data_IF_858320039083
#
_entry.id   IF_858320039083
#
_cell.length_a   1.000
_cell.length_b   1.000
_cell.length_c   1.000
_cell.angle_alpha   90.00
_cell.angle_beta   90.00
_cell.angle_gamma   90.00
#
_symmetry.space_group_name_H-M   'P 1'
#
loop_
_entity.id
_entity.type
_entity.pdbx_description
1 polymer ?
#
# COMPACT_ATOMS: atom_id res chain seq x y z
N UNK A 1 21.30 4.22 -16.16
CA UNK A 1 21.82 4.61 -15.09
C UNK A 1 20.88 5.57 -14.34
N UNK A 2 20.08 5.48 -13.31
CA UNK A 2 20.65 5.97 -11.92
C UNK A 2 20.16 5.58 -11.28
N UNK A 3 21.11 4.86 -10.16
CA UNK A 3 20.65 4.39 -8.63
C UNK A 3 20.13 5.60 -7.91
N UNK A 4 18.95 5.40 -7.51
CA UNK A 4 18.83 6.35 -6.40
C UNK A 4 19.49 5.72 -5.27
N UNK A 5 20.45 6.77 -4.75
CA UNK A 5 21.63 6.47 -3.55
C UNK A 5 20.22 6.27 -2.74
N UNK A 6 21.02 5.42 -1.68
CA UNK A 6 20.28 4.58 -0.35
C UNK A 6 20.94 5.73 0.70
N UNK A 7 19.82 6.90 0.35
CA UNK A 7 19.78 8.20 1.38
C UNK A 7 19.58 7.88 2.74
N UNK A 8 20.57 7.55 3.93
CA UNK A 8 20.42 7.34 5.01
C UNK A 8 18.89 8.58 5.60
N UNK A 9 17.69 7.58 5.91
CA UNK A 9 16.98 8.91 6.53
C UNK A 9 17.33 9.69 7.44
N UNK A 10 17.34 10.33 7.97
CA UNK A 10 17.71 11.38 8.81
C UNK A 10 16.75 11.03 10.06
N UNK A 11 17.18 11.21 11.42
CA UNK A 11 16.78 10.42 12.65
C UNK A 11 15.17 11.17 12.70
N UNK A 12 14.80 12.55 12.21
CA UNK A 12 13.46 12.62 12.43
C UNK A 12 12.37 11.96 11.25
N UNK A 13 12.96 11.67 9.80
CA UNK A 13 12.47 10.80 8.91
C UNK A 13 12.43 9.48 8.86
N UNK A 14 12.94 8.80 9.93
CA UNK A 14 13.13 7.71 10.45
C UNK A 14 11.64 7.42 11.38
N UNK A 15 11.85 8.30 12.21
CA UNK A 15 11.06 8.14 13.20
C UNK A 15 9.64 8.27 12.48
N UNK A 16 9.25 9.45 11.76
CA UNK A 16 7.87 9.56 11.20
C UNK A 16 7.72 8.82 9.98
N UNK A 17 8.93 7.59 9.16
CA UNK A 17 8.36 6.42 8.96
C UNK A 17 7.84 5.46 10.05
N UNK A 18 8.61 5.03 11.08
CA UNK A 18 7.92 4.24 11.97
C UNK A 18 6.58 4.14 12.24
N UNK A 19 6.54 5.82 12.29
CA UNK A 19 4.69 6.20 12.85
C UNK A 19 3.80 5.89 12.03
N UNK A 20 4.02 5.95 10.60
CA UNK A 20 3.45 6.10 9.41
C UNK A 20 3.08 4.18 9.21
N UNK A 21 4.08 3.31 9.29
CA UNK A 21 4.45 2.03 9.39
C UNK A 21 3.48 1.66 10.70
N UNK A 22 3.76 1.90 11.59
CA UNK A 22 2.98 1.03 13.05
C UNK A 22 1.07 1.51 12.38
N UNK A 23 1.42 2.79 12.48
CA UNK A 23 -0.29 3.47 11.54
C UNK A 23 -1.19 2.06 10.72
N UNK A 24 0.21 2.04 9.69
CA UNK A 24 -0.63 1.03 8.39
C UNK A 24 -0.95 -0.13 8.57
N UNK A 25 0.17 -0.90 9.35
CA UNK A 25 0.25 -2.18 10.40
C UNK A 25 -1.07 -2.06 11.12
N UNK A 26 -1.75 -1.17 12.06
CA UNK A 26 -2.80 -1.40 13.55
C UNK A 26 -3.68 -1.06 12.07
N UNK A 27 -3.91 -0.66 10.68
CA UNK A 27 -5.44 -0.53 10.29
C UNK A 27 -5.63 -1.24 9.31
N UNK A 28 -4.29 -2.25 8.81
CA UNK A 28 -4.69 -3.06 8.30
C UNK A 28 -5.02 -4.21 9.06
N UNK A 29 -4.24 -4.48 10.03
CA UNK A 29 -4.45 -5.56 11.15
C UNK A 29 -6.19 -5.48 11.11
N UNK A 30 -6.95 -4.34 11.65
CA UNK A 30 -8.29 -4.17 11.57
C UNK A 30 -9.10 -4.34 10.95
N UNK A 31 -8.28 -4.57 9.70
CA UNK A 31 -9.68 -4.81 8.33
C UNK A 31 -9.05 -6.40 8.25
N UNK A 32 -8.17 -6.54 8.42
CA UNK A 32 -7.74 -8.37 7.90
C UNK A 32 -8.16 -9.31 9.25
N UNK A 33 -9.39 -8.67 9.86
CA UNK A 33 -10.25 -9.92 10.73
C UNK A 33 -11.03 -11.32 10.10
N UNK A 34 -10.61 -12.34 10.42
CA UNK A 34 -11.93 -13.15 10.06
C UNK A 34 -13.04 -13.33 9.97
N UNK A 35 -13.33 -12.08 10.94
CA UNK A 35 -14.86 -11.86 10.72
C UNK A 35 -15.30 -10.99 9.89
N UNK A 36 -14.37 -10.18 9.60
CA UNK A 36 -14.36 -9.10 8.05
C UNK A 36 -14.32 -9.76 6.94
N UNK A 37 -13.20 -10.26 6.50
CA UNK A 37 -13.12 -11.50 5.30
C UNK A 37 -14.49 -12.30 5.08
N UNK A 38 -14.81 -12.87 6.46
CA UNK A 38 -16.00 -13.69 5.89
C UNK A 38 -17.28 -13.28 5.29
N UNK A 39 -17.10 -11.90 5.50
CA UNK A 39 -17.98 -11.26 5.15
C UNK A 39 -18.08 -10.90 3.23
N UNK A 40 -16.98 -11.00 3.17
CA UNK A 40 -16.15 -10.80 1.30
C UNK A 40 -15.90 -11.86 0.95
N UNK A 41 -16.23 -13.45 0.70
CA UNK A 41 -16.08 -14.72 0.37
C UNK A 41 -16.35 -14.69 -1.09
N UNK A 42 -17.22 -13.95 -1.15
CA UNK A 42 -17.60 -14.02 -2.91
C UNK A 42 -15.95 -13.62 -4.08
N UNK A 43 -16.00 -14.02 -5.03
CA UNK A 43 -15.00 -14.13 -6.04
C UNK A 43 -15.62 -12.42 -6.97
N UNK A 44 -14.79 -11.38 -7.00
CA UNK A 44 -15.45 -10.43 -7.73
C UNK A 44 -14.25 -9.82 -9.21
N UNK A 45 -14.66 -9.72 -10.20
CA UNK A 45 -14.29 -9.33 -11.42
C UNK A 45 -13.67 -7.51 -11.34
N UNK A 46 -12.49 -7.47 -11.47
CA UNK A 46 -11.56 -6.40 -11.47
C UNK A 46 -10.55 -5.97 -12.04
N UNK A 47 -10.53 -5.08 -12.84
CA UNK A 47 -9.62 -4.95 -13.82
C UNK A 47 -8.24 -4.54 -13.24
N UNK A 48 -7.16 -5.35 -14.03
CA UNK A 48 -5.85 -5.27 -13.66
C UNK A 48 -4.89 -4.00 -13.65
N UNK A 49 -4.09 -2.91 -13.47
CA UNK A 49 -3.71 -1.95 -14.29
C UNK A 49 -3.27 -2.31 -15.68
N UNK A 50 -3.22 -3.26 -16.54
CA UNK A 50 -3.25 -3.67 -17.73
C UNK A 50 -4.43 -3.00 -18.50
N UNK A 51 -5.33 -3.07 -17.81
CA UNK A 51 -6.90 -2.96 -18.42
C UNK A 51 -7.89 -4.36 -18.57
N UNK A 52 -6.93 -5.69 -18.45
CA UNK A 52 -7.52 -7.02 -17.83
C UNK A 52 -7.80 -7.33 -17.35
N UNK A 53 -9.46 -7.98 -17.11
CA UNK A 53 -10.26 -8.54 -16.67
C UNK A 53 -10.12 -9.68 -15.49
N UNK A 54 -9.65 -9.43 -14.12
CA UNK A 54 -9.09 -10.66 -13.64
C UNK A 54 -10.29 -10.93 -12.13
N UNK A 55 -10.35 -11.99 -11.82
CA UNK A 55 -10.90 -12.24 -10.87
C UNK A 55 -10.07 -12.39 -9.61
N UNK A 56 -10.62 -12.11 -8.62
CA UNK A 56 -10.37 -11.82 -7.05
C UNK A 56 -11.06 -12.25 -5.65
N UNK A 57 -10.64 -12.24 -4.88
CA UNK A 57 -11.28 -12.30 -3.78
C UNK A 57 -12.26 -11.14 -3.17
N UNK A 58 -13.02 -10.86 -2.66
CA UNK A 58 -13.99 -9.70 -2.49
C UNK A 58 -12.91 -8.77 -1.13
N UNK A 59 -12.47 -9.57 -0.44
CA UNK A 59 -11.66 -8.90 0.50
C UNK A 59 -10.90 -8.47 0.57
N UNK A 60 -10.13 -9.34 -0.38
CA UNK A 60 -8.52 -9.02 -0.89
C UNK A 60 -9.24 -7.55 -1.34
N UNK A 61 -9.53 -7.23 -2.42
CA UNK A 61 -10.04 -6.02 -2.73
C UNK A 61 -10.69 -5.12 -2.14
N UNK A 62 -11.27 -5.25 -0.90
CA UNK A 62 -11.40 -4.67 0.09
C UNK A 62 -10.15 -3.60 0.82
N UNK A 63 -9.43 -4.76 1.06
CA UNK A 63 -8.68 -4.47 1.85
C UNK A 63 -7.34 -3.41 1.45
N UNK A 64 -7.27 -4.15 -0.09
CA UNK A 64 -5.97 -3.10 -0.86
C UNK A 64 -6.85 -1.49 -0.94
N UNK A 65 -8.48 -1.43 -1.21
CA UNK A 65 -8.90 -0.11 -1.75
C UNK A 65 -8.50 0.68 -0.20
N UNK A 66 -9.02 -0.03 1.13
CA UNK A 66 -8.99 0.33 2.36
C UNK A 66 -7.71 1.23 2.26
N UNK A 67 -6.36 0.23 2.56
CA UNK A 67 -5.33 0.87 2.38
C UNK A 67 -4.60 2.00 1.05
N UNK A 68 -5.41 1.82 0.19
CA UNK A 68 -4.90 2.61 -0.65
C UNK A 68 -5.53 4.36 -0.86
N UNK A 69 -6.73 4.46 0.17
CA UNK A 69 -7.68 5.29 0.37
C UNK A 69 -6.76 5.96 1.72
N UNK A 70 -5.92 5.27 2.95
CA UNK A 70 -5.39 5.81 3.82
C UNK A 70 -4.13 6.14 3.26
N UNK A 71 -3.22 5.62 2.58
CA UNK A 71 -2.10 5.88 2.11
C UNK A 71 -2.43 7.66 1.21
N UNK A 72 -3.45 7.49 0.81
CA UNK A 72 -4.00 8.90 0.02
C UNK A 72 -4.16 10.15 1.25
N UNK A 73 -4.98 9.62 2.34
CA UNK A 73 -5.08 10.57 3.67
C UNK A 73 -3.50 11.06 3.99
N UNK A 74 -2.97 10.05 4.28
CA UNK A 74 -1.77 10.10 5.07
C UNK A 74 -0.73 11.53 3.65
N UNK A 75 -0.93 11.09 2.64
CA UNK A 75 -0.01 11.48 1.61
C UNK A 75 -0.80 13.32 1.61
N UNK A 76 -1.82 13.76 1.60
CA UNK A 76 -2.83 14.34 1.66
C UNK A 76 -1.96 15.47 3.11
N UNK A 77 -2.31 14.77 4.28
CA UNK A 77 -1.83 15.44 5.47
C UNK A 77 -0.21 16.16 5.56
N UNK A 78 0.46 15.77 4.46
CA UNK A 78 1.55 15.93 4.45
C UNK A 78 2.22 16.65 2.89
N UNK A 79 0.99 17.13 2.35
CA UNK A 79 1.21 17.99 1.28
C UNK A 79 1.92 17.36 -0.01
N UNK A 80 1.84 15.60 0.00
CA UNK A 80 2.45 15.07 -0.92
C UNK A 80 1.10 14.70 -2.30
N UNK A 81 1.07 14.50 -3.38
CA UNK A 81 0.27 13.82 -5.08
C UNK A 81 -0.19 12.57 -3.93
N UNK A 82 -1.63 12.33 -4.65
CA UNK A 82 -2.04 10.83 -3.95
C UNK A 82 -1.11 9.98 -5.00
N UNK A 83 -1.07 8.66 -3.96
CA UNK A 83 -0.62 7.78 -4.94
C UNK A 83 -2.08 7.07 -5.92
N UNK A 84 -0.90 6.68 -7.13
CA UNK A 84 -1.85 5.59 -7.53
C UNK A 84 -2.77 3.95 -7.19
N UNK A 85 -3.80 3.56 -7.71
CA UNK A 85 -4.30 2.19 -7.43
C UNK A 85 -2.89 1.30 -7.33
N UNK A 86 -2.36 1.34 -8.74
CA UNK A 86 -1.32 0.30 -9.20
C UNK A 86 0.20 0.20 -8.29
N UNK A 87 0.31 1.75 -7.72
CA UNK A 87 1.98 1.63 -6.32
C UNK A 87 1.19 0.90 -5.20
N UNK A 88 -0.12 0.90 -4.99
CA UNK A 88 -0.58 0.14 -4.17
C UNK A 88 -0.64 -1.35 -4.32
N UNK A 89 -1.23 -1.61 -5.58
CA UNK A 89 -1.20 -3.39 -6.08
C UNK A 89 0.56 -3.59 -6.27
N UNK A 90 1.50 -3.09 -6.93
CA UNK A 90 2.76 -3.56 -6.62
C UNK A 90 3.46 -3.81 -5.11
N UNK A 91 2.73 -2.76 -4.31
CA UNK A 91 3.07 -2.87 -3.01
C UNK A 91 2.84 -4.40 -2.23
N UNK A 92 1.43 -4.64 -2.24
CA UNK A 92 0.64 -5.46 -2.28
C UNK A 92 1.34 -7.08 -2.61
N UNK A 93 1.74 -6.94 -4.09
CA UNK A 93 2.20 -8.20 -5.23
C UNK A 93 3.70 -8.83 -4.68
N UNK A 94 4.37 -7.35 -4.12
CA UNK A 94 5.90 -7.63 -3.55
C UNK A 94 5.64 -8.63 -1.68
N UNK A 95 4.46 -8.26 -0.98
CA UNK A 95 4.38 -8.89 -0.25
C UNK A 95 3.37 -10.35 0.05
N UNK A 96 3.07 -10.44 -1.34
CA UNK A 96 2.19 -11.47 -1.75
C UNK A 96 2.92 -12.90 -1.86
N UNK A 97 2.55 -13.88 -1.11
CA UNK A 97 3.48 -15.32 -0.71
C UNK A 97 4.43 -15.42 0.56
N UNK A 98 4.56 -14.12 1.45
CA UNK A 98 5.42 -14.09 2.07
C UNK A 98 4.47 -14.50 3.67
N UNK A 99 4.97 -15.29 4.72
CA UNK A 99 4.22 -15.55 5.72
C UNK A 99 4.11 -14.33 6.75
N UNK A 100 5.27 -13.18 6.25
CA UNK A 100 5.29 -12.26 7.41
C UNK A 100 3.86 -11.15 6.34
N UNK A 101 3.50 -11.09 5.51
CA UNK A 101 2.49 -10.43 4.58
C UNK A 101 1.84 -8.81 5.29
N UNK A 102 1.45 -9.44 6.10
CA UNK A 102 0.67 -7.61 6.63
C UNK A 102 2.14 -6.76 7.11
N UNK A 103 2.84 -7.66 7.51
CA UNK A 103 3.84 -6.49 8.14
C UNK A 103 4.80 -5.88 6.80
N UNK A 104 4.94 -6.43 5.59
CA UNK A 104 5.71 -6.16 4.34
C UNK A 104 4.86 -5.36 3.90
N UNK A 105 3.55 -5.45 3.67
CA UNK A 105 2.37 -4.73 2.91
C UNK A 105 2.49 -3.10 3.78
N UNK A 106 2.14 -3.28 4.88
CA UNK A 106 1.89 -2.15 5.31
C UNK A 106 3.55 -1.47 5.63
N UNK A 107 4.99 -2.00 5.62
CA UNK A 107 6.46 -1.60 4.99
C UNK A 107 6.43 -0.62 3.97
N UNK A 108 5.85 -1.61 2.50
CA UNK A 108 5.67 -1.05 1.53
C UNK A 108 4.86 0.04 1.01
N UNK A 109 4.11 0.13 1.66
CA UNK A 109 2.97 1.49 2.23
C UNK A 109 3.35 2.73 2.74
N UNK A 110 4.05 2.50 3.63
CA UNK A 110 4.67 3.44 4.48
C UNK A 110 5.81 4.29 3.56
N UNK A 111 6.96 3.56 2.78
CA UNK A 111 7.30 4.31 1.86
C UNK A 111 6.70 4.71 0.96
N UNK A 112 5.61 4.36 0.37
CA UNK A 112 5.00 5.21 -0.29
C UNK A 112 4.31 6.61 0.64
N UNK A 113 4.08 6.92 1.41
CA UNK A 113 3.39 7.61 2.08
C UNK A 113 4.99 8.67 2.81
N UNK A 114 6.04 8.37 2.66
CA UNK A 114 7.28 8.72 3.34
C UNK A 114 7.77 9.47 2.17
N UNK A 115 7.87 8.91 0.70
CA UNK A 115 8.78 9.22 -0.60
C UNK A 115 8.01 9.59 -1.12
N UNK A 116 8.38 10.41 -2.26
CA UNK A 116 7.83 10.55 -3.53
C UNK A 116 9.20 9.60 -4.39
N UNK A 117 8.36 8.80 -4.82
CA UNK A 117 9.61 7.92 -5.48
C UNK A 117 9.25 8.52 -7.08
N UNK A 118 10.28 9.08 -7.49
CA UNK A 118 10.15 9.68 -8.85
C UNK A 118 9.81 8.56 -10.10
N UNK A 119 10.07 7.64 -9.91
CA UNK A 119 9.88 6.35 -11.06
C UNK A 119 7.96 5.79 -10.59
N UNK A 120 7.43 6.42 -9.65
CA UNK A 120 6.16 6.00 -9.53
C UNK A 120 4.71 7.38 -9.82
N UNK A 121 5.20 8.57 -10.23
CA UNK A 121 4.41 9.38 -10.57
C UNK A 121 4.36 9.23 -12.01
N UNK A 122 2.76 9.27 -12.58
CA UNK A 122 2.37 8.64 -13.58
C UNK A 122 2.96 9.44 -14.46
N UNK A 123 4.10 8.86 -15.84
CA UNK A 123 4.22 9.56 -16.94
C UNK A 123 3.26 10.46 -17.57
N UNK A 124 2.97 11.82 -18.10
CA UNK A 124 2.43 12.06 -18.77
C UNK A 124 2.84 12.09 -20.57
#
# INVERSE_FOLDING_TARGET
MTRIAAGTLTGPQHRLWCEVFDHLRAFHASLATSAERAKRRDFVTVQDPRGYDTTEIAWLVHERSAMHTEINRLRATRGLGPADAAEVADAESRAAGHYDYAHKFALYCADLVTHDDPRLAPTH
#
